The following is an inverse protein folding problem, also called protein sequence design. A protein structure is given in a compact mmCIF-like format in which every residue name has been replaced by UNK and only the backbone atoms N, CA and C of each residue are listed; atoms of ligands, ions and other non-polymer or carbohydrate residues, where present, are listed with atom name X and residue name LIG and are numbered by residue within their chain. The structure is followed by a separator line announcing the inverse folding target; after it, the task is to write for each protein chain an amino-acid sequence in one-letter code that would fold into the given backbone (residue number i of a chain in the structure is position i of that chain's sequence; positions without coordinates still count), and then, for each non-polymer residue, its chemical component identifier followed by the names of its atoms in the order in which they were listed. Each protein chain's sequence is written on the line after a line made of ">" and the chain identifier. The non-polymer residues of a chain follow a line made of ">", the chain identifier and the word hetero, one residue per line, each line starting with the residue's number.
data_IF_137468805481
#
_entry.id   IF_137468805481
#
_cell.length_a   1.000
_cell.length_b   1.000
_cell.length_c   1.000
_cell.angle_alpha   90.00
_cell.angle_beta   90.00
_cell.angle_gamma   90.00
#
_symmetry.space_group_name_H-M   'P 1'
#
loop_
_entity.id
_entity.type
_entity.pdbx_description
1 polymer ?
#
# COMPACT_ATOMS: atom_id res chain seq x y z
N UNK A 1 -9.96 20.59 -20.25
CA UNK A 1 -8.54 20.65 -19.42
C UNK A 1 -8.24 20.76 -18.19
N UNK A 2 -8.03 19.82 -16.81
CA UNK A 2 -8.36 20.65 -15.98
C UNK A 2 -6.54 20.32 -15.23
N UNK A 3 -6.59 21.61 -15.02
CA UNK A 3 -5.02 21.79 -14.55
C UNK A 3 -5.29 21.27 -13.06
N UNK A 4 -4.07 19.99 -12.59
CA UNK A 4 -3.95 19.92 -11.32
C UNK A 4 -2.92 21.02 -10.75
N UNK A 5 -3.35 21.31 -9.09
CA UNK A 5 -2.77 22.52 -8.65
C UNK A 5 -1.25 22.15 -8.20
N UNK A 6 -0.51 23.27 -8.59
CA UNK A 6 0.69 22.86 -8.64
C UNK A 6 1.40 22.46 -7.07
N UNK A 7 2.06 21.83 -6.87
CA UNK A 7 2.57 20.95 -5.75
C UNK A 7 3.62 22.19 -5.18
N UNK A 8 3.19 22.64 -3.63
CA UNK A 8 3.87 23.12 -2.97
C UNK A 8 5.94 22.50 -2.61
N UNK A 9 6.79 23.15 -3.01
CA UNK A 9 8.28 22.51 -2.37
C UNK A 9 8.36 21.24 -1.80
N UNK A 10 7.31 21.71 -0.09
CA UNK A 10 6.88 20.23 0.89
C UNK A 10 6.07 19.45 0.37
N UNK A 11 5.48 19.08 -0.32
CA UNK A 11 4.82 18.23 -1.08
C UNK A 11 5.73 17.49 -1.82
N UNK A 12 6.51 18.33 -2.55
CA UNK A 12 7.49 17.40 -3.55
C UNK A 12 8.55 16.67 -2.89
N UNK A 13 8.75 17.39 -2.09
CA UNK A 13 10.25 16.93 -1.29
C UNK A 13 9.62 15.55 -0.66
N UNK A 14 8.14 15.42 -0.10
CA UNK A 14 7.32 14.19 0.68
C UNK A 14 7.78 12.89 -0.15
N UNK A 15 6.87 13.87 -0.99
CA UNK A 15 6.68 13.05 -2.74
C UNK A 15 7.94 12.02 -3.19
N UNK A 16 9.20 13.10 -3.43
CA UNK A 16 10.65 12.86 -3.54
C UNK A 16 10.81 11.28 -2.63
N UNK A 17 10.72 11.13 -0.94
CA UNK A 17 10.88 10.66 -0.21
C UNK A 17 10.52 9.20 -0.37
N UNK A 18 8.50 9.09 -0.67
CA UNK A 18 8.52 8.35 -0.85
C UNK A 18 8.32 7.37 -1.74
N UNK A 19 9.14 8.07 -3.01
CA UNK A 19 9.57 7.87 -4.82
C UNK A 19 10.92 6.64 -3.99
N UNK A 20 11.56 7.11 -2.76
CA UNK A 20 13.00 6.63 -2.66
C UNK A 20 12.54 5.34 -2.16
N UNK A 21 11.52 5.65 -1.12
CA UNK A 21 11.55 4.68 -0.22
C UNK A 21 10.76 3.17 -1.22
N UNK A 22 9.88 3.70 -2.46
CA UNK A 22 9.33 2.78 -3.03
C UNK A 22 10.68 1.94 -3.86
N UNK A 23 11.83 2.99 -3.95
CA UNK A 23 12.94 2.19 -4.99
C UNK A 23 13.66 1.13 -4.40
N UNK A 24 13.73 1.43 -2.58
CA UNK A 24 14.54 0.92 -1.95
C UNK A 24 13.79 -0.59 -1.32
N UNK A 25 12.33 -0.14 -1.12
CA UNK A 25 11.91 -1.47 -1.21
C UNK A 25 11.87 -2.60 -1.87
N UNK A 26 11.70 -2.22 -3.61
CA UNK A 26 11.79 -3.02 -4.57
C UNK A 26 13.36 -3.46 -5.07
N UNK A 27 14.43 -2.20 -4.58
CA UNK A 27 15.64 -3.41 -4.53
C UNK A 27 15.92 -4.27 -3.76
N UNK A 28 15.54 -4.05 -2.34
CA UNK A 28 15.68 -4.97 -1.34
C UNK A 28 14.50 -6.51 -1.32
N UNK A 29 13.50 -6.33 -2.17
CA UNK A 29 12.95 -7.65 -2.40
C UNK A 29 13.59 -8.61 -3.69
N UNK A 30 13.98 -7.73 -4.64
CA UNK A 30 15.00 -8.09 -5.94
C UNK A 30 16.14 -8.85 -4.80
N UNK A 31 17.30 -8.14 -3.90
CA UNK A 31 18.33 -8.97 -3.40
C UNK A 31 17.86 -9.61 -2.74
N UNK A 32 16.43 -9.82 -1.66
CA UNK A 32 16.23 -11.10 -1.11
C UNK A 32 16.09 -12.32 -1.99
N UNK A 33 15.17 -12.15 -3.29
CA UNK A 33 15.18 -12.92 -4.38
C UNK A 33 16.27 -13.41 -4.83
N UNK A 34 17.25 -12.74 -5.32
CA UNK A 34 18.09 -13.04 -5.95
C UNK A 34 19.02 -14.17 -4.84
N UNK A 35 19.67 -13.88 -4.02
CA UNK A 35 20.14 -14.48 -2.84
C UNK A 35 19.17 -16.00 -2.50
N UNK A 36 17.68 -15.74 -2.50
CA UNK A 36 17.17 -17.19 -2.46
C UNK A 36 17.67 -18.31 -3.48
N UNK A 37 17.49 -17.80 -4.97
CA UNK A 37 17.86 -17.93 -6.39
C UNK A 37 18.98 -18.81 -6.14
N UNK A 38 20.14 -18.03 -6.05
CA UNK A 38 21.46 -18.27 -5.67
C UNK A 38 21.42 -19.92 -4.86
N UNK A 39 21.23 -19.51 -3.40
CA UNK A 39 21.06 -20.69 -2.64
C UNK A 39 19.96 -21.91 -2.98
N UNK A 40 19.42 -21.46 -4.22
CA UNK A 40 18.51 -22.91 -4.71
C UNK A 40 19.63 -23.72 -5.15
N UNK A 41 20.30 -23.35 -6.11
CA UNK A 41 21.22 -23.71 -6.56
C UNK A 41 21.94 -24.82 -6.06
N UNK A 42 22.34 -24.32 -4.67
CA UNK A 42 23.03 -25.34 -3.54
C UNK A 42 21.99 -25.92 -3.40
N UNK A 43 20.48 -26.32 -3.39
CA UNK A 43 20.08 -27.41 -2.77
C UNK A 43 19.11 -26.49 -1.77
N UNK A 44 19.73 -25.84 -1.19
CA UNK A 44 19.09 -24.71 0.07
C UNK A 44 17.61 -23.69 -0.63
N UNK A 45 17.08 -24.40 0.37
CA UNK A 45 15.61 -23.43 -0.38
C UNK A 45 14.90 -22.91 0.80
N UNK A 46 14.79 -21.42 0.93
CA UNK A 46 14.22 -20.37 1.87
C UNK A 46 13.12 -20.02 1.64
N UNK A 47 11.80 -20.39 2.56
CA UNK A 47 10.54 -19.93 2.64
C UNK A 47 10.42 -18.13 2.18
N UNK A 48 9.30 -18.22 1.44
CA UNK A 48 9.23 -16.27 1.07
C UNK A 48 8.98 -15.63 2.62
N UNK A 49 9.26 -14.44 2.64
CA UNK A 49 9.07 -13.70 3.43
C UNK A 49 10.77 -12.86 4.26
N UNK A 50 11.01 -11.58 4.36
CA UNK A 50 12.29 -11.32 4.42
C UNK A 50 12.96 -11.98 6.33
N UNK A 51 11.99 -12.12 6.74
CA UNK A 51 12.43 -12.68 8.69
C UNK A 51 12.55 -13.95 8.08
N UNK A 52 12.63 -14.88 7.23
CA UNK A 52 13.11 -16.43 6.69
C UNK A 52 14.54 -16.20 7.11
N UNK A 53 15.08 -15.12 5.95
CA UNK A 53 16.20 -15.00 5.44
C UNK A 53 17.26 -14.95 6.15
N UNK A 54 16.85 -13.83 7.75
CA UNK A 54 18.19 -13.05 8.28
C UNK A 54 18.81 -14.36 8.93
N UNK A 55 18.03 -15.25 9.90
CA UNK A 55 18.51 -16.36 10.94
C UNK A 55 19.25 -17.56 9.59
N UNK A 56 18.86 -17.74 8.24
CA UNK A 56 19.25 -18.98 7.66
C UNK A 56 20.38 -18.62 7.10
N UNK A 57 20.76 -17.04 7.00
CA UNK A 57 22.08 -16.44 6.15
C UNK A 57 22.84 -16.41 7.13
N UNK A 58 22.53 -15.71 8.16
CA UNK A 58 23.72 -16.00 9.04
C UNK A 58 24.50 -17.75 9.41
N UNK A 59 23.77 -18.41 9.87
CA UNK A 59 24.07 -20.42 9.83
C UNK A 59 24.93 -20.06 8.29
N UNK A 60 24.24 -20.00 7.47
CA UNK A 60 25.13 -20.02 5.85
C UNK A 60 26.11 -19.49 5.70
N UNK A 61 26.35 -18.23 6.04
CA UNK A 61 27.80 -17.16 5.87
C UNK A 61 29.08 -17.85 7.14
N UNK A 62 28.73 -18.87 7.77
CA UNK A 62 30.00 -19.50 8.28
C UNK A 62 31.02 -20.40 7.69
N UNK A 63 32.17 -20.49 7.07
CA UNK A 63 32.69 -21.16 6.17
C UNK A 63 33.02 -22.18 7.19
N UNK A 64 32.84 -22.34 8.50
CA UNK A 64 33.17 -23.40 9.15
C UNK A 64 32.45 -24.10 9.03
N UNK A 65 31.34 -24.48 8.62
CA UNK A 65 29.98 -25.89 8.32
C UNK A 65 30.50 -26.31 7.58
N UNK A 66 31.40 -25.62 6.51
CA UNK A 66 31.47 -26.51 5.59
C UNK A 66 30.54 -27.14 4.22
N UNK A 67 28.86 -26.12 4.45
CA UNK A 67 27.93 -26.54 3.86
C UNK A 67 28.07 -25.72 2.01
N UNK A 68 28.92 -24.81 1.87
CA UNK A 68 28.95 -24.03 0.87
C UNK A 68 30.28 -23.69 0.54
N UNK A 69 31.00 -23.85 -0.65
CA UNK A 69 32.05 -23.32 -1.09
C UNK A 69 32.56 -22.00 -0.51
N UNK A 70 33.69 -21.73 0.06
CA UNK A 70 34.18 -20.64 0.59
C UNK A 70 34.23 -19.24 -0.55
N UNK A 71 34.22 -19.09 -1.21
CA UNK A 71 34.54 -18.30 -2.64
C UNK A 71 32.61 -17.79 -2.11
N UNK A 72 31.57 -18.84 -2.56
CA UNK A 72 30.15 -18.50 -2.58
C UNK A 72 29.57 -18.38 -1.07
N UNK A 73 30.19 -18.38 0.12
CA UNK A 73 30.67 -17.69 1.54
C UNK A 73 30.86 -16.62 1.35
N UNK A 74 31.91 -16.16 0.58
CA UNK A 74 32.11 -14.74 0.46
C UNK A 74 31.44 -13.75 0.05
N UNK A 75 30.66 -14.28 -1.28
CA UNK A 75 30.01 -13.61 -1.95
C UNK A 75 28.00 -13.68 -1.14
N UNK A 76 28.30 -14.46 -0.51
CA UNK A 76 26.89 -13.96 0.77
C UNK A 76 26.69 -13.50 1.57
N UNK A 77 28.04 -12.88 1.85
CA UNK A 77 28.35 -12.29 3.05
C UNK A 77 27.75 -10.82 2.46
N UNK A 78 28.29 -10.33 0.99
CA UNK A 78 28.20 -9.10 0.58
C UNK A 78 26.51 -8.92 0.13
N UNK A 79 26.00 -10.16 -0.34
CA UNK A 79 24.62 -9.85 -0.75
C UNK A 79 23.81 -9.16 0.51
N UNK A 80 24.33 -10.20 1.59
CA UNK A 80 23.57 -10.23 3.00
C UNK A 80 23.61 -8.71 3.61
N UNK A 81 25.15 -8.37 3.35
CA UNK A 81 25.30 -6.47 3.91
C UNK A 81 24.42 -5.76 2.64
N UNK A 82 24.55 -6.18 1.96
CA UNK A 82 24.00 -5.04 0.83
C UNK A 82 21.98 -4.86 1.52
N UNK A 83 21.41 -6.18 1.49
CA UNK A 83 20.16 -6.45 1.79
C UNK A 83 19.69 -5.68 3.41
N UNK A 84 20.78 -5.96 3.70
CA UNK A 84 20.39 -5.25 5.36
C UNK A 84 20.72 -3.39 5.03
N UNK A 85 21.65 -3.12 4.49
CA UNK A 85 21.64 -1.37 4.07
C UNK A 85 20.35 -0.98 3.18
N UNK A 86 19.62 -1.93 2.32
CA UNK A 86 18.50 -1.50 1.44
C UNK A 86 17.35 -1.61 3.11
N UNK A 87 17.28 -2.63 3.23
CA UNK A 87 16.42 -2.18 4.79
C UNK A 87 16.65 -1.54 5.67
N UNK A 88 17.76 -0.83 5.53
CA UNK A 88 18.08 0.08 6.48
C UNK A 88 17.59 1.34 6.12
N UNK A 89 17.96 1.81 4.97
CA UNK A 89 17.37 2.79 4.55
C UNK A 89 16.00 3.19 4.07
N UNK A 90 15.11 1.95 4.20
CA UNK A 90 13.84 1.62 3.88
C UNK A 90 13.04 2.07 5.64
N UNK A 91 13.87 1.33 6.40
CA UNK A 91 13.06 2.37 7.76
C UNK A 91 13.57 3.76 7.90
N UNK A 92 14.41 4.38 8.01
CA UNK A 92 14.85 5.92 7.88
C UNK A 92 13.89 6.51 7.02
N UNK A 93 13.72 6.43 5.92
CA UNK A 93 13.05 7.11 4.85
C UNK A 93 11.38 6.72 5.96
N UNK A 94 10.91 5.38 6.25
CA UNK A 94 9.63 5.24 6.93
C UNK A 94 9.63 6.44 8.48
N UNK A 95 10.47 6.50 9.02
CA UNK A 95 10.30 7.07 10.44
C UNK A 95 10.82 8.47 9.44
N UNK A 96 10.97 9.07 8.56
CA UNK A 96 10.80 10.76 8.17
C UNK A 96 9.35 10.82 8.05
N UNK A 97 8.72 10.10 7.03
CA UNK A 97 7.79 9.68 6.80
C UNK A 97 7.00 9.53 8.14
N UNK A 98 6.78 9.22 9.05
CA UNK A 98 6.43 9.14 10.43
C UNK A 98 6.12 10.50 11.04
N UNK A 99 7.83 11.22 11.15
CA UNK A 99 7.80 12.86 11.94
C UNK A 99 6.89 13.45 10.92
N UNK A 100 6.66 13.19 10.11
CA UNK A 100 5.78 14.12 9.14
C UNK A 100 4.49 13.96 9.24
N UNK A 101 3.91 12.75 9.21
CA UNK A 101 3.13 12.31 9.74
C UNK A 101 2.13 12.77 10.84
N UNK A 102 3.17 12.70 12.13
CA UNK A 102 2.61 12.99 13.00
C UNK A 102 2.23 14.45 13.26
N UNK A 103 3.09 15.67 12.98
CA UNK A 103 3.11 17.37 12.44
C UNK A 103 1.99 17.16 11.47
N UNK A 104 1.57 16.74 11.11
CA UNK A 104 0.71 16.80 9.11
C UNK A 104 -1.14 16.54 10.39
N UNK A 105 -1.87 17.46 10.44
CA UNK A 105 -3.35 17.08 10.74
C UNK A 105 -3.94 16.61 9.80
N UNK A 106 -4.26 17.03 8.60
CA UNK A 106 -4.60 16.30 7.60
C UNK A 106 -4.01 15.01 7.69
N UNK A 107 -3.29 14.15 7.20
CA UNK A 107 -2.38 12.94 7.25
C UNK A 107 -3.17 12.05 8.96
N UNK A 108 -3.17 12.71 9.95
CA UNK A 108 -3.62 12.42 11.10
C UNK A 108 -5.10 11.78 10.97
N UNK A 109 -6.29 12.63 10.71
CA UNK A 109 -7.32 12.53 10.34
C UNK A 109 -7.42 11.50 9.37
N UNK A 110 -6.34 11.22 7.76
CA UNK A 110 -6.57 10.57 7.52
C UNK A 110 -6.25 8.69 7.74
N UNK A 111 -5.50 8.32 8.60
CA UNK A 111 -5.00 7.45 9.28
C UNK A 111 -6.17 6.86 10.10
N UNK A 112 -7.02 7.72 10.32
CA UNK A 112 -8.27 7.31 11.76
C UNK A 112 -9.13 6.34 10.51
N UNK A 113 -8.94 6.37 9.26
CA UNK A 113 -9.57 5.74 8.06
C UNK A 113 -9.32 3.80 8.43
N UNK A 114 -9.84 2.88 8.53
CA UNK A 114 -9.30 1.41 8.72
C UNK A 114 -8.64 1.06 7.58
N UNK A 115 -7.29 0.83 7.18
CA UNK A 115 -6.26 0.48 5.88
C UNK A 115 -5.65 1.97 5.65
N UNK A 116 -5.91 2.60 5.92
CA UNK A 116 -4.80 3.81 5.92
C UNK A 116 -3.56 4.24 7.21
N UNK A 117 -2.75 3.91 6.99
CA UNK A 117 -1.66 4.11 7.97
C UNK A 117 -0.82 5.30 7.47
N UNK A 118 0.10 5.37 8.54
CA UNK A 118 0.85 7.06 8.30
C UNK A 118 1.13 7.34 6.51
N UNK A 119 2.35 5.97 6.17
CA UNK A 119 2.61 6.06 4.86
C UNK A 119 1.22 6.19 3.35
N UNK A 120 0.18 5.24 3.88
CA UNK A 120 -0.53 5.71 3.00
C UNK A 120 -1.52 7.13 3.20
N UNK A 121 -1.34 7.80 4.06
CA UNK A 121 -2.26 8.80 4.74
C UNK A 121 -0.83 10.32 3.84
N UNK A 122 -0.36 10.16 4.42
CA UNK A 122 1.06 10.79 3.91
C UNK A 122 1.09 11.58 2.26
N UNK A 123 1.15 10.12 1.54
CA UNK A 123 0.86 10.01 0.42
C UNK A 123 -0.62 10.75 -0.47
N UNK A 124 -1.13 10.46 -0.01
CA UNK A 124 -2.69 10.91 -0.60
C UNK A 124 -2.41 11.91 0.00
N UNK A 125 -2.27 12.64 0.96
CA UNK A 125 -2.29 14.19 1.26
C UNK A 125 -0.96 15.20 0.38
N UNK A 126 0.22 14.54 0.04
CA UNK A 126 1.07 15.25 -0.61
C UNK A 126 1.26 14.99 -2.24
N UNK A 127 -0.08 14.06 -2.73
CA UNK A 127 0.06 13.68 -3.61
C UNK A 127 -1.85 14.42 -4.47
N UNK A 128 -2.89 14.51 -3.49
CA UNK A 128 -3.84 15.29 -3.71
C UNK A 128 -3.44 16.54 -4.03
N UNK A 129 -2.82 17.47 -2.86
CA UNK A 129 -2.81 18.91 -2.49
C UNK A 129 -4.17 19.01 -2.34
N UNK A 130 -5.20 20.09 -3.09
CA UNK A 130 -6.15 20.50 -2.79
C UNK A 130 -7.33 19.22 -3.12
N UNK A 131 -8.20 18.92 -2.33
CA UNK A 131 -9.15 17.88 -2.81
C UNK A 131 -10.34 18.89 -3.72
N UNK A 132 -10.69 20.08 -3.22
CA UNK A 132 -11.40 21.00 -4.35
C UNK A 132 -11.30 20.69 -5.64
N UNK A 133 -9.88 19.83 -6.07
CA UNK A 133 -10.01 20.09 -7.70
C UNK A 133 -10.68 18.81 -8.20
N UNK A 134 -11.34 17.96 -6.83
CA UNK A 134 -12.20 16.86 -7.08
C UNK A 134 -13.40 17.27 -6.93
N UNK A 135 -14.53 17.43 -7.86
CA UNK A 135 -16.23 17.06 -7.86
C UNK A 135 -16.77 16.47 -6.45
N UNK A 136 -15.75 15.38 -6.18
CA UNK A 136 -16.51 14.26 -5.43
C UNK A 136 -15.39 13.05 -5.18
N UNK A 137 -15.58 12.45 -4.20
CA UNK A 137 -14.68 11.36 -3.66
C UNK A 137 -15.04 9.81 -4.97
N UNK A 138 -15.88 10.23 -5.80
CA UNK A 138 -16.01 9.29 -7.60
C UNK A 138 -14.93 9.41 -7.86
N UNK A 139 -14.68 10.85 -8.42
CA UNK A 139 -14.15 11.57 -9.15
C UNK A 139 -12.25 11.02 -8.57
N UNK A 140 -12.21 11.26 -7.15
CA UNK A 140 -10.61 10.93 -6.51
C UNK A 140 -10.26 9.73 -6.98
N UNK A 141 -11.26 8.77 -6.49
CA UNK A 141 -11.19 7.39 -7.09
C UNK A 141 -11.11 7.02 -8.47
N UNK A 142 -11.73 7.40 -9.35
CA UNK A 142 -11.64 7.50 -10.64
C UNK A 142 -9.76 7.62 -10.92
N UNK A 143 -9.56 9.38 -10.66
CA UNK A 143 -8.20 9.31 -10.96
C UNK A 143 -7.19 8.33 -10.56
N UNK A 144 -7.48 7.38 -9.50
CA UNK A 144 -6.58 6.89 -8.92
C UNK A 144 -6.46 5.50 -9.42
N UNK A 145 -7.49 5.76 -10.39
CA UNK A 145 -7.96 4.05 -11.34
C UNK A 145 -8.56 2.80 -10.50
N UNK A 146 -9.32 3.26 -9.76
CA UNK A 146 -10.36 2.13 -8.35
C UNK A 146 -11.32 1.80 -9.33
N UNK A 147 -11.71 2.87 -10.23
CA UNK A 147 -12.73 2.54 -11.03
C UNK A 147 -13.18 1.31 -11.99
N UNK A 148 -14.33 0.29 -12.31
CA UNK A 148 -14.35 -0.50 -13.32
C UNK A 148 -13.82 0.21 -14.22
N UNK A 149 -13.73 -0.37 -15.43
CA UNK A 149 -13.51 -0.11 -16.72
C UNK A 149 -14.62 -0.34 -17.59
N UNK A 150 -15.47 0.43 -18.20
CA UNK A 150 -16.90 0.08 -18.41
C UNK A 150 -16.80 -0.29 -20.38
N UNK A 151 -17.04 -0.91 -20.61
CA UNK A 151 -17.15 -1.79 -21.92
C UNK A 151 -18.64 -1.61 -22.43
N UNK A 152 -19.23 -0.74 -23.05
CA UNK A 152 -20.56 -0.52 -22.41
C UNK A 152 -21.01 -0.32 -24.43
N UNK A 153 -21.98 -1.10 -25.12
CA UNK A 153 -22.62 -0.65 -25.91
C UNK A 153 -24.24 -1.10 -26.53
N UNK A 154 -25.02 -0.47 -27.32
CA UNK A 154 -26.05 -1.14 -27.42
C UNK A 154 -26.98 -1.14 -25.97
N UNK A 155 -27.33 -0.53 -25.29
CA UNK A 155 -28.04 -0.58 -23.80
C UNK A 155 -27.38 -1.26 -23.13
N UNK A 156 -26.10 -2.59 -23.52
CA UNK A 156 -25.67 -3.46 -22.20
C UNK A 156 -24.49 -2.98 -21.48
N UNK A 157 -24.66 -2.84 -20.42
CA UNK A 157 -23.86 -2.28 -19.65
C UNK A 157 -22.59 -3.81 -19.04
N UNK A 158 -21.35 -3.59 -19.56
CA UNK A 158 -20.03 -4.64 -19.25
C UNK A 158 -19.13 -3.65 -18.76
N UNK A 159 -19.40 -4.36 -16.77
CA UNK A 159 -17.75 -3.38 -16.03
C UNK A 159 -17.16 -4.96 -16.46
N UNK A 160 -15.79 -4.44 -16.88
CA UNK A 160 -14.60 -4.89 -16.71
C UNK A 160 -13.33 -4.75 -15.36
N UNK A 161 -12.94 -5.78 -15.20
CA UNK A 161 -11.78 -5.11 -14.06
C UNK A 161 -11.19 -3.23 -13.85
N UNK A 162 -10.91 -3.06 -12.60
CA UNK A 162 -10.29 -1.30 -12.45
C UNK A 162 -9.43 -0.94 -13.51
N UNK A 163 -9.83 0.32 -13.97
CA UNK A 163 -9.05 0.86 -14.96
C UNK A 163 -7.51 1.15 -15.06
N UNK A 164 -7.10 0.83 -13.44
CA UNK A 164 -5.57 0.67 -13.26
C UNK A 164 -5.09 2.10 -13.60
N UNK A 165 -6.10 3.64 -14.38
CA UNK A 165 -5.52 4.21 -15.02
C UNK A 165 -5.04 5.62 -13.84
N UNK A 166 -4.25 6.16 -13.62
CA UNK A 166 -3.63 7.35 -13.03
C UNK A 166 -2.83 6.67 -11.66
N UNK A 167 -2.53 7.15 -10.49
CA UNK A 167 -1.16 6.44 -9.89
C UNK A 167 -1.35 5.59 -8.83
N UNK A 168 -0.29 4.80 -9.55
CA UNK A 168 -0.23 2.87 -9.39
C UNK A 168 0.56 2.92 -7.97
N UNK A 169 0.78 4.16 -7.20
CA UNK A 169 1.55 4.19 -5.97
C UNK A 169 0.57 4.01 -5.08
N UNK A 170 -0.37 5.13 -5.26
CA UNK A 170 -1.51 5.10 -4.07
C UNK A 170 -2.60 4.38 -4.66
N UNK A 171 -2.89 3.79 -5.71
CA UNK A 171 -3.58 2.13 -5.67
C UNK A 171 -2.90 1.14 -4.94
N UNK A 172 -1.93 0.59 -5.43
CA UNK A 172 -0.84 -0.14 -4.58
C UNK A 172 -0.86 0.31 -2.79
N UNK A 173 -0.75 1.51 -2.07
CA UNK A 173 -0.96 1.55 -0.81
C UNK A 173 -2.68 1.20 -0.02
N UNK A 174 -3.31 1.79 -1.24
CA UNK A 174 -4.71 1.68 -0.67
C UNK A 174 -5.45 0.35 -0.91
N UNK A 175 -4.78 -0.49 -1.71
CA UNK A 175 -5.28 -2.09 -2.08
C UNK A 175 -4.60 -3.11 -0.49
N UNK A 176 -3.24 -2.59 -0.25
CA UNK A 176 -2.40 -3.32 0.74
C UNK A 176 -3.13 -3.01 2.01
N UNK A 177 -3.79 -2.15 2.34
CA UNK A 177 -4.22 -1.11 3.24
C UNK A 177 -5.38 -1.93 3.59
N UNK A 178 -6.19 -2.07 2.76
CA UNK A 178 -7.66 -2.75 2.62
C UNK A 178 -7.48 -4.52 2.69
N UNK A 179 -6.31 -5.06 2.09
CA UNK A 179 -6.05 -6.24 2.53
C UNK A 179 -5.70 -6.67 3.64
N UNK A 180 -5.39 -5.41 4.49
CA UNK A 180 -4.63 -6.02 5.82
C UNK A 180 -6.11 -5.51 6.66
N UNK A 181 -7.14 -5.08 6.41
CA UNK A 181 -8.58 -4.78 7.06
C UNK A 181 -8.80 -6.16 6.76
N UNK A 182 -8.94 -7.16 5.51
CA UNK A 182 -9.95 -7.94 5.41
C UNK A 182 -9.46 -9.02 6.16
N UNK A 183 -8.16 -9.16 6.62
CA UNK A 183 -7.33 -10.38 7.17
C UNK A 183 -8.19 -10.21 8.48
N UNK A 184 -7.91 -9.30 9.18
CA UNK A 184 -8.49 -9.21 10.69
C UNK A 184 -9.79 -9.12 10.49
N UNK A 185 -10.53 -8.29 9.34
CA UNK A 185 -12.09 -8.59 9.78
C UNK A 185 -12.63 -10.03 9.65
N UNK A 186 -11.82 -11.31 8.84
CA UNK A 186 -12.45 -12.80 8.74
C UNK A 186 -12.50 -13.15 10.02
N UNK A 187 -11.76 -12.78 11.30
CA UNK A 187 -11.42 -13.43 12.54
C UNK A 187 -12.60 -12.53 13.38
N UNK A 188 -13.52 -11.50 12.86
CA UNK A 188 -14.40 -11.13 13.92
C UNK A 188 -15.90 -11.07 13.30
N UNK A 189 -16.76 -11.66 14.24
CA UNK A 189 -17.98 -11.84 14.32
C UNK A 189 -18.93 -10.48 13.86
N UNK A 190 -18.81 -9.27 14.62
CA UNK A 190 -19.44 -8.26 14.08
C UNK A 190 -18.92 -7.63 12.83
N UNK A 191 -18.24 -8.61 11.63
CA UNK A 191 -18.11 -8.27 10.27
C UNK A 191 -19.15 -8.99 9.47
N UNK A 192 -19.38 -9.77 10.07
CA UNK A 192 -20.64 -10.74 9.25
C UNK A 192 -21.86 -9.99 8.72
N UNK A 193 -22.16 -8.88 9.93
CA UNK A 193 -23.33 -8.19 9.27
C UNK A 193 -23.17 -6.60 8.92
N UNK A 194 -21.58 -6.74 8.42
CA UNK A 194 -21.47 -4.99 8.00
C UNK A 194 -21.46 -5.23 6.16
N UNK A 195 -21.35 -4.23 5.67
CA UNK A 195 -21.01 -4.11 4.22
C UNK A 195 -20.12 -4.92 3.81
N UNK A 196 -18.84 -4.62 4.31
CA UNK A 196 -17.65 -5.53 4.36
C UNK A 196 -17.78 -7.81 4.55
N UNK A 197 -18.59 -7.62 4.96
CA UNK A 197 -18.82 -9.42 5.57
C UNK A 197 -20.06 -9.61 4.28
N UNK A 198 -21.21 -8.86 3.97
CA UNK A 198 -21.95 -8.95 2.92
C UNK A 198 -20.87 -8.73 1.25
N UNK A 199 -19.96 -7.79 1.46
CA UNK A 199 -18.99 -8.77 0.54
C UNK A 199 -18.44 -9.40 0.12
N UNK A 200 -17.83 -9.72 1.13
CA UNK A 200 -16.88 -11.07 1.85
C UNK A 200 -17.94 -12.60 1.20
N UNK A 201 -19.03 -12.70 1.58
CA UNK A 201 -19.90 -13.75 1.53
C UNK A 201 -20.37 -14.13 -0.10
N UNK A 202 -20.41 -12.76 -1.10
CA UNK A 202 -20.32 -12.94 -2.45
C UNK A 202 -19.30 -12.27 -3.27
N UNK A 203 -17.99 -12.13 -3.14
CA UNK A 203 -17.21 -12.04 -3.51
C UNK A 203 -15.89 -12.46 -3.38
N UNK A 204 -14.90 -12.64 -4.52
CA UNK A 204 -13.75 -12.93 -3.84
C UNK A 204 -12.76 -11.95 -3.12
N UNK A 205 -11.87 -12.37 -2.31
CA UNK A 205 -10.69 -11.73 -1.70
C UNK A 205 -10.53 -10.32 -2.66
N UNK A 206 -9.50 -10.55 -3.33
CA UNK A 206 -9.04 -9.48 -4.09
C UNK A 206 -10.54 -8.31 -4.62
N UNK A 207 -11.66 -9.09 -4.91
CA UNK A 207 -12.46 -8.04 -5.19
C UNK A 207 -12.81 -7.18 -3.80
N UNK A 208 -13.27 -7.61 -2.90
CA UNK A 208 -13.69 -6.51 -2.02
C UNK A 208 -12.49 -6.07 -1.48
N UNK A 209 -11.12 -6.75 -1.39
CA UNK A 209 -10.25 -5.06 -1.43
C UNK A 209 -10.19 -4.38 -1.83
N UNK A 210 -10.71 -4.22 -3.40
CA UNK A 210 -10.16 -3.05 -4.40
C UNK A 210 -12.02 -2.73 -3.75
N UNK A 211 -13.12 -3.04 -3.67
CA UNK A 211 -14.01 -2.06 -3.46
C UNK A 211 -13.70 -1.40 -2.07
N UNK A 212 -13.35 -2.08 -1.25
CA UNK A 212 -12.80 -1.18 0.18
C UNK A 212 -11.26 0.16 -0.47
N UNK A 213 -10.88 -0.71 -0.73
CA UNK A 213 -9.24 1.06 -1.26
C UNK A 213 -10.62 2.05 -1.80
N UNK A 214 -11.52 1.41 -3.10
CA UNK A 214 -12.62 2.52 -3.41
C UNK A 214 -13.08 3.06 -2.12
N UNK A 215 -13.92 2.43 -1.28
CA UNK A 215 -14.69 2.79 -0.63
C UNK A 215 -13.86 4.23 0.49
N UNK A 216 -12.13 3.74 0.81
CA UNK A 216 -11.37 4.32 1.49
C UNK A 216 -11.12 5.65 0.88
N UNK A 217 -10.86 5.50 -0.58
CA UNK A 217 -10.53 6.76 -1.54
C UNK A 217 -11.72 7.51 -1.09
N UNK A 218 -12.42 7.47 -1.61
CA UNK A 218 -14.14 8.21 -1.37
C UNK A 218 -14.13 9.01 0.34
N UNK A 219 -14.14 8.01 1.06
CA UNK A 219 -14.12 9.31 2.69
C UNK A 219 -12.71 9.60 2.18
N UNK A 220 -11.49 9.10 2.41
CA UNK A 220 -10.47 10.10 2.44
C UNK A 220 -10.71 11.63 1.60
N UNK A 221 -11.23 11.47 0.43
CA UNK A 221 -11.74 12.98 -0.25
C UNK A 221 -12.77 13.49 0.61
N UNK A 222 -13.92 13.04 1.35
CA UNK A 222 -14.45 13.86 2.48
C UNK A 222 -14.29 14.38 3.60
N UNK A 223 -13.04 13.58 4.07
CA UNK A 223 -12.45 13.98 5.18
C UNK A 223 -11.23 15.40 4.85
N UNK A 224 -10.94 14.96 3.31
CA UNK A 224 -9.78 16.51 2.70
C UNK A 224 -10.63 17.38 2.58
N UNK A 225 -11.94 17.21 2.32
CA UNK A 225 -12.96 18.12 1.51
C UNK A 225 -13.86 19.22 2.91
N UNK A 226 -13.35 18.70 4.04
CA UNK A 226 -14.10 19.38 5.48
C UNK A 226 -13.30 19.36 6.65
N UNK A 227 -12.87 20.03 6.84
CA UNK A 227 -11.33 20.07 7.62
C UNK A 227 -12.50 19.69 9.40
N UNK A 228 -13.39 19.87 9.47
CA UNK A 228 -13.97 19.98 10.86
C UNK A 228 -14.69 18.26 11.00
N UNK A 229 -14.87 17.38 10.09
CA UNK A 229 -14.98 15.83 10.38
C UNK A 229 -13.78 15.09 10.22
N UNK A 230 -14.29 13.87 11.46
CA UNK A 230 -13.46 13.02 11.86
C UNK A 230 -14.49 11.86 11.43
N UNK A 231 -13.53 10.55 11.20
CA UNK A 231 -13.63 9.59 10.86
C UNK A 231 -14.95 8.74 11.74
N UNK A 232 -16.16 8.48 11.12
CA UNK A 232 -16.90 7.89 12.09
C UNK A 232 -17.39 6.13 11.69
N UNK A 233 -17.10 5.18 12.25
CA UNK A 233 -17.35 3.80 11.28
C UNK A 233 -18.67 3.20 11.17
N UNK A 234 -19.82 4.05 11.96
CA UNK A 234 -21.01 3.66 12.51
C UNK A 234 -21.79 4.65 11.22
N UNK A 235 -20.81 5.59 10.66
CA UNK A 235 -21.48 6.69 9.60
C UNK A 235 -22.18 5.88 8.73
N UNK A 236 -23.86 6.14 8.50
CA UNK A 236 -24.42 5.57 7.38
C UNK A 236 -24.75 7.13 6.81
N UNK A 237 -24.85 7.46 5.25
CA UNK A 237 -25.05 9.13 4.58
C UNK A 237 -26.77 8.79 4.97
N UNK A 238 -27.37 9.86 5.13
CA UNK A 238 -28.77 10.03 5.04
C UNK A 238 -28.96 10.31 3.46
N UNK A 239 -29.98 9.51 3.32
CA UNK A 239 -30.25 9.04 1.80
C UNK A 239 -30.16 7.77 1.66
N UNK A 240 -29.74 6.69 2.34
CA UNK A 240 -28.70 5.60 1.89
C UNK A 240 -29.79 4.38 2.23
N UNK A 241 -31.17 4.25 2.39
CA UNK A 241 -32.64 4.16 3.00
C UNK A 241 -33.65 4.39 1.88
N UNK A 242 -33.62 3.57 1.22
CA UNK A 242 -35.10 3.08 0.20
C UNK A 242 -34.47 2.09 -1.46
#
# INVERSE_FOLDING_TARGET
>A
MRFVAIKTEHQQALLAIHRARQGFVKARTAQANQIRGLLAEFGVVIPQGLYNLGPRLAELSDESTGQLPGSFCSLLRRLTENLKELDQQVRDLEKEIQLWHAQNEASRRLAEIPGIGPITASALVASIGDARCFKNGRQLAAWMGLVPRQHSSGGKQVLLGISKRGDGYLRALLIHGARAVLRHAEHKVETATSWLGHLLSRRHKNIAAVALANKNARRAWALLMHDERRFRADYVPAGAGT
#
